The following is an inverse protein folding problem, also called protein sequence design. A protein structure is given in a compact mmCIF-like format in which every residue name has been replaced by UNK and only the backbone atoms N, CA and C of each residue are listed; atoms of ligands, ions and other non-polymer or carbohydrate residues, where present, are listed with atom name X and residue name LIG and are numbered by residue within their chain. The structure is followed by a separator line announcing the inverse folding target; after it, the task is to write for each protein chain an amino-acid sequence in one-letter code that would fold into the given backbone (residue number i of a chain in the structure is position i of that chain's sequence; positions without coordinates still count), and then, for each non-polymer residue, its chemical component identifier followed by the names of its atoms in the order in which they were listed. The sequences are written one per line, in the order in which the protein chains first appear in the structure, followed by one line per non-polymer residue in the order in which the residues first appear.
data_IF_045314363300
#
_entry.id   IF_045314363300
#
_cell.length_a   1.000
_cell.length_b   1.000
_cell.length_c   1.000
_cell.angle_alpha   90.00
_cell.angle_beta   90.00
_cell.angle_gamma   90.00
#
_symmetry.space_group_name_H-M   'P 1'
#
loop_
_entity.id
_entity.type
_entity.pdbx_description
1 polymer ?
#
# COMPACT_ATOMS: atom_id res chain seq x y z
N UNK A 1 12.46 -32.19 22.33
CA UNK A 1 11.63 -31.58 21.94
C UNK A 1 12.02 -30.07 22.33
N UNK A 2 12.37 -29.14 20.93
CA UNK A 2 12.66 -28.04 21.02
C UNK A 2 11.71 -27.42 21.09
N UNK A 3 10.98 -26.72 21.66
CA UNK A 3 9.62 -25.99 22.07
C UNK A 3 10.08 -24.53 21.98
N UNK A 4 10.17 -23.87 20.64
CA UNK A 4 10.56 -22.41 20.66
C UNK A 4 9.19 -21.91 20.81
N UNK A 5 9.24 -21.03 21.77
CA UNK A 5 8.24 -19.98 22.00
C UNK A 5 8.68 -18.76 21.06
N UNK A 6 8.02 -19.19 20.12
CA UNK A 6 7.63 -17.84 18.97
C UNK A 6 6.61 -17.02 19.86
N UNK A 7 7.47 -16.32 20.25
CA UNK A 7 7.04 -14.60 21.24
C UNK A 7 6.61 -13.84 19.77
N UNK A 8 5.01 -14.06 19.53
CA UNK A 8 4.30 -13.42 18.42
C UNK A 8 4.75 -12.04 18.41
N UNK A 9 5.51 -11.40 17.64
CA UNK A 9 5.47 -9.96 17.72
C UNK A 9 4.78 -8.63 17.62
N UNK A 10 3.80 -8.03 18.98
CA UNK A 10 2.61 -7.20 18.92
C UNK A 10 2.68 -6.16 17.85
N UNK A 11 2.52 -6.03 17.29
CA UNK A 11 2.42 -4.65 16.44
C UNK A 11 1.28 -3.71 17.20
N UNK A 12 1.71 -2.52 16.90
CA UNK A 12 0.94 -0.94 17.80
C UNK A 12 -0.28 -0.63 16.87
N UNK A 13 0.05 -0.92 15.97
CA UNK A 13 -1.33 -0.20 14.61
C UNK A 13 -1.62 -1.06 14.10
N UNK A 14 -2.92 -1.15 13.63
CA UNK A 14 -3.81 -1.88 12.40
C UNK A 14 -4.01 -0.78 11.05
N UNK A 15 -3.87 -1.64 10.39
CA UNK A 15 -3.97 -0.44 8.81
C UNK A 15 -5.78 -0.71 8.62
N UNK A 16 -6.30 -1.23 9.35
CA UNK A 16 -7.95 -0.92 9.59
C UNK A 16 -8.22 -0.01 10.28
N UNK A 17 -7.15 0.61 11.01
CA UNK A 17 -7.60 1.94 11.71
C UNK A 17 -6.48 2.71 11.87
N UNK A 18 -5.74 3.02 11.22
CA UNK A 18 -4.16 3.63 11.31
C UNK A 18 -4.93 5.29 10.91
N UNK A 19 -6.05 5.44 9.96
CA UNK A 19 -6.14 6.48 9.85
C UNK A 19 -5.35 7.79 9.06
N UNK A 20 -5.05 8.93 9.83
CA UNK A 20 -4.29 9.66 9.20
C UNK A 20 -2.57 10.03 9.38
N UNK A 21 -2.36 8.64 10.26
CA UNK A 21 -0.91 8.53 10.75
C UNK A 21 -0.07 9.00 9.90
N UNK A 22 1.09 9.33 10.29
CA UNK A 22 2.04 9.53 9.51
C UNK A 22 2.85 8.00 9.07
N UNK A 23 2.48 7.23 7.75
CA UNK A 23 3.23 6.01 8.03
C UNK A 23 4.78 6.55 7.30
N UNK A 24 5.20 5.45 7.39
CA UNK A 24 6.73 5.98 6.94
C UNK A 24 7.42 3.80 6.65
N UNK A 25 8.35 4.05 6.27
CA UNK A 25 9.08 2.77 6.33
C UNK A 25 9.59 2.54 7.47
N UNK A 26 10.13 3.57 8.38
CA UNK A 26 11.10 3.64 9.59
C UNK A 26 10.06 2.80 10.07
N UNK A 27 8.52 2.77 9.94
CA UNK A 27 7.63 2.59 11.03
C UNK A 27 7.26 1.01 10.81
N UNK A 28 7.40 0.54 9.35
CA UNK A 28 6.92 -1.06 9.12
C UNK A 28 7.76 -2.00 9.88
N UNK A 29 7.48 -3.22 10.09
CA UNK A 29 7.65 -3.69 10.96
C UNK A 29 8.80 -3.61 12.54
N UNK A 30 7.68 -2.36 12.41
CA UNK A 30 8.76 -2.06 14.18
C UNK A 30 6.84 -1.70 14.76
N UNK A 31 6.45 -1.01 14.19
CA UNK A 31 4.92 -0.63 14.84
C UNK A 31 3.89 -1.07 13.94
N UNK A 32 3.59 -1.52 12.74
CA UNK A 32 2.55 -1.86 11.90
C UNK A 32 3.31 -3.49 11.31
N UNK A 33 2.66 -4.16 11.10
CA UNK A 33 2.97 -5.55 10.69
C UNK A 33 2.92 -5.18 8.97
N UNK A 34 3.89 -5.47 7.92
CA UNK A 34 3.66 -4.75 6.97
C UNK A 34 3.35 -6.13 6.09
N UNK A 35 2.50 -7.57 6.45
CA UNK A 35 1.98 -8.53 5.84
C UNK A 35 0.58 -7.78 5.71
N UNK A 36 -0.04 -6.92 6.70
CA UNK A 36 -1.48 -6.32 6.40
C UNK A 36 -1.55 -5.45 5.32
N UNK A 37 -0.79 -4.88 4.99
CA UNK A 37 -0.34 -4.34 3.29
C UNK A 37 -0.93 -5.75 2.16
N UNK A 38 -1.22 -6.43 2.57
CA UNK A 38 -1.81 -7.67 1.67
C UNK A 38 -3.24 -7.48 1.46
N UNK A 39 -3.70 -7.50 0.62
CA UNK A 39 -5.68 -7.04 0.28
C UNK A 39 -6.39 -7.91 1.26
N UNK A 40 -5.92 -9.39 1.55
CA UNK A 40 -6.47 -10.30 2.40
C UNK A 40 -5.94 -10.38 3.52
N UNK A 41 -5.23 -9.72 4.07
CA UNK A 41 -4.95 -9.65 5.33
C UNK A 41 -5.70 -9.11 6.33
N UNK A 42 -6.32 -7.92 5.63
CA UNK A 42 -7.35 -6.83 6.79
C UNK A 42 -8.49 -7.37 7.42
N UNK A 43 -8.95 -7.17 8.65
CA UNK A 43 -10.14 -7.90 9.41
C UNK A 43 -11.80 -7.58 8.45
N UNK A 44 -11.35 -6.54 8.22
CA UNK A 44 -12.87 -6.59 7.06
C UNK A 44 -13.10 -7.59 6.19
N UNK A 45 -11.68 -8.12 5.56
CA UNK A 45 -11.89 -8.82 4.08
C UNK A 45 -12.36 -9.99 5.05
N UNK A 46 -10.93 -10.66 6.21
CA UNK A 46 -11.52 -12.13 6.78
C UNK A 46 -13.25 -12.08 7.31
N UNK A 47 -13.72 -11.11 7.66
CA UNK A 47 -14.75 -11.34 7.99
C UNK A 47 -15.88 -11.40 7.39
N UNK A 48 -15.29 -10.65 5.57
CA UNK A 48 -16.22 -10.59 4.55
C UNK A 48 -16.16 -12.03 4.13
N UNK A 49 -14.83 -13.02 4.12
CA UNK A 49 -14.84 -14.23 3.46
C UNK A 49 -15.74 -14.79 4.56
N UNK A 50 -15.64 -14.60 5.82
CA UNK A 50 -16.73 -15.85 6.75
C UNK A 50 -18.17 -15.69 6.23
N UNK A 51 -18.48 -13.94 6.26
CA UNK A 51 -19.75 -14.53 6.43
C UNK A 51 -20.52 -14.56 5.06
N UNK A 52 -19.45 -14.47 3.74
CA UNK A 52 -20.26 -15.00 2.26
C UNK A 52 -20.38 -16.36 1.97
N UNK A 53 -19.96 -17.23 3.29
CA UNK A 53 -19.90 -18.23 3.50
C UNK A 53 -21.41 -18.50 4.35
N UNK A 54 -22.33 -18.22 4.55
CA UNK A 54 -23.72 -17.73 4.67
C UNK A 54 -24.48 -17.27 3.99
N UNK A 55 -25.59 -18.27 3.48
CA UNK A 55 -26.53 -17.77 3.13
C UNK A 55 -27.21 -16.39 3.30
N UNK A 56 -27.75 -15.31 2.78
CA UNK A 56 -28.21 -14.38 3.67
C UNK A 56 -29.68 -13.99 2.96
N UNK A 57 -30.82 -13.92 3.13
CA UNK A 57 -32.00 -14.04 2.35
C UNK A 57 -32.10 -12.60 1.62
N UNK A 58 -32.37 -11.97 0.36
CA UNK A 58 -33.12 -11.41 -0.69
C UNK A 58 -34.47 -10.52 0.36
N UNK A 59 -34.14 -9.89 0.63
CA UNK A 59 -35.81 -9.05 1.23
C UNK A 59 -36.70 -8.09 0.55
N UNK A 60 -35.71 -7.36 -0.79
CA UNK A 60 -36.01 -6.59 -1.49
C UNK A 60 -34.97 -6.47 -2.64
N UNK A 61 -35.34 -6.59 -3.87
CA UNK A 61 -35.08 -5.77 -5.43
C UNK A 61 -35.71 -4.82 -5.86
N UNK A 62 -34.69 -3.77 -6.30
CA UNK A 62 -35.42 -2.83 -7.21
C UNK A 62 -34.13 -3.28 -9.13
N UNK A 63 -35.18 -3.11 -9.99
CA UNK A 63 -34.31 -3.03 -11.41
C UNK A 63 -34.58 -1.67 -11.71
N UNK A 64 -33.46 -1.22 -12.39
CA UNK A 64 -34.14 0.09 -13.43
C UNK A 64 -34.93 -0.28 -14.34
N UNK A 65 -35.91 0.75 -15.06
CA UNK A 65 -36.49 0.71 -15.84
C UNK A 65 -35.96 0.58 -17.50
N UNK A 66 -34.83 0.80 -17.41
CA UNK A 66 -34.32 0.31 -19.03
C UNK A 66 -32.92 -0.45 -18.52
N UNK A 67 -32.68 -1.06 -17.42
CA UNK A 67 -31.39 -1.33 -17.28
C UNK A 67 -29.91 -0.42 -17.43
N UNK A 68 -30.52 0.72 -16.38
CA UNK A 68 -29.74 1.75 -15.77
C UNK A 68 -30.26 2.49 -14.43
N UNK A 69 -30.32 2.13 -13.53
CA UNK A 69 -30.86 2.66 -11.92
C UNK A 69 -30.32 3.78 -11.71
N UNK A 70 -28.69 3.79 -12.12
CA UNK A 70 -28.33 5.20 -11.38
C UNK A 70 -26.05 4.90 -11.55
N UNK A 71 -25.95 6.16 -12.40
CA UNK A 71 -24.66 6.22 -12.72
C UNK A 71 -23.73 6.28 -11.61
N UNK A 72 -23.03 5.53 -11.20
CA UNK A 72 -21.46 5.38 -10.04
C UNK A 72 -20.21 5.47 -10.82
N UNK A 73 -19.59 6.22 -10.17
CA UNK A 73 -17.81 6.26 -10.46
C UNK A 73 -17.22 5.63 -9.60
N UNK A 74 -16.64 4.47 -10.15
CA UNK A 74 -15.46 3.92 -9.77
C UNK A 74 -14.41 3.78 -10.55
N UNK A 75 -13.51 4.93 -9.04
CA UNK A 75 -11.99 5.21 -10.04
C UNK A 75 -12.63 6.37 -10.64
N UNK A 76 -11.74 5.76 -11.88
CA UNK A 76 -11.71 7.05 -13.27
C UNK A 76 -13.24 6.60 -14.42
N UNK A 77 -14.05 5.23 -13.73
CA UNK A 77 -15.35 4.58 -15.17
C UNK A 77 -15.90 4.70 -14.19
N UNK A 78 -17.41 5.25 -14.92
CA UNK A 78 -18.29 5.31 -14.83
C UNK A 78 -19.10 4.21 -15.10
N UNK A 79 -20.09 3.60 -14.34
CA UNK A 79 -20.52 2.06 -13.97
C UNK A 79 -22.53 2.50 -14.07
N UNK A 80 -23.29 1.90 -14.72
CA UNK A 80 -24.38 1.82 -14.30
C UNK A 80 -24.96 0.65 -14.03
N UNK A 81 -25.88 0.75 -12.19
CA UNK A 81 -26.46 -0.32 -11.71
C UNK A 81 -27.51 -0.52 -12.80
N UNK A 82 -27.75 -1.71 -12.81
CA UNK A 82 -28.95 -2.79 -13.06
C UNK A 82 -29.71 -3.06 -12.09
N UNK A 83 -29.28 -3.66 -11.18
CA UNK A 83 -29.90 -4.10 -9.77
C UNK A 83 -29.36 -3.64 -8.58
N UNK A 84 -30.28 -3.67 -7.39
CA UNK A 84 -29.84 -2.79 -6.41
C UNK A 84 -30.70 -4.29 -5.58
N UNK A 85 -29.90 -5.12 -4.95
CA UNK A 85 -30.50 -6.20 -3.50
C UNK A 85 -30.00 -5.25 -2.54
N UNK A 86 -31.52 -5.56 -1.46
CA UNK A 86 -30.95 -5.60 0.12
C UNK A 86 -31.43 -7.27 0.62
N UNK A 87 -30.32 -7.15 1.56
CA UNK A 87 -30.78 -8.37 2.27
C UNK A 87 -31.14 -8.36 3.96
N UNK A 88 -31.61 -9.72 4.47
CA UNK A 88 -31.48 -9.32 5.28
C UNK A 88 -31.00 -9.16 6.43
N UNK A 89 -29.81 -9.26 6.56
CA UNK A 89 -28.39 -8.73 7.08
C UNK A 89 -27.71 -7.21 6.92
N UNK A 90 -28.85 -6.97 6.25
CA UNK A 90 -28.68 -5.69 6.05
C UNK A 90 -27.72 -5.12 5.11
N UNK A 91 -26.58 -6.11 4.35
CA UNK A 91 -25.49 -6.10 3.25
C UNK A 91 -26.82 -5.21 2.16
N UNK A 92 -25.98 -4.64 1.38
CA UNK A 92 -26.31 -4.04 -0.24
C UNK A 92 -25.89 -4.81 -1.27
N UNK A 93 -26.27 -5.16 -2.11
CA UNK A 93 -25.66 -5.50 -3.57
C UNK A 93 -26.12 -4.57 -4.62
N UNK A 94 -25.06 -4.10 -5.10
CA UNK A 94 -25.12 -3.50 -6.49
C UNK A 94 -24.97 -4.16 -7.92
N UNK A 95 -25.53 -4.75 -8.65
CA UNK A 95 -25.08 -5.17 -10.11
C UNK A 95 -24.93 -4.38 -10.93
N UNK A 96 -23.79 -3.97 -11.84
CA UNK A 96 -24.06 -3.20 -13.03
C UNK A 96 -24.10 -3.83 -14.01
N UNK A 97 -23.97 -3.40 -15.32
CA UNK A 97 -24.24 -3.86 -16.35
C UNK A 97 -23.54 -4.61 -17.11
N UNK A 98 -21.97 -4.09 -16.60
CA UNK A 98 -21.30 -5.24 -16.80
C UNK A 98 -20.62 -6.50 -16.05
N UNK A 99 -21.99 -6.77 -14.81
CA UNK A 99 -22.05 -8.10 -14.40
C UNK A 99 -21.09 -7.82 -12.99
N UNK A 100 -20.37 -6.58 -13.14
CA UNK A 100 -19.45 -6.23 -11.80
C UNK A 100 -20.14 -6.33 -10.77
N UNK A 101 -20.22 -6.57 -9.41
CA UNK A 101 -20.96 -6.56 -8.26
C UNK A 101 -19.85 -5.99 -7.27
N UNK A 102 -20.69 -4.85 -6.46
CA UNK A 102 -20.41 -3.83 -5.28
C UNK A 102 -20.71 -4.34 -4.07
N UNK A 103 -20.46 -4.70 -3.00
CA UNK A 103 -21.40 -4.97 -1.90
C UNK A 103 -21.36 -3.94 -0.79
N UNK A 104 -21.56 -3.43 -0.46
CA UNK A 104 -22.01 -2.68 0.97
C UNK A 104 -22.51 -3.19 2.20
N UNK A 105 -21.92 -2.96 3.20
CA UNK A 105 -22.11 -3.59 4.31
C UNK A 105 -22.68 -2.02 5.67
N UNK A 106 -23.16 -2.80 6.37
CA UNK A 106 -23.57 -1.89 7.89
C UNK A 106 -22.34 -1.32 8.11
N UNK A 107 -21.38 -1.88 8.65
CA UNK A 107 -19.98 -1.61 9.31
C UNK A 107 -19.22 -0.51 8.05
N UNK A 108 -19.95 -0.37 7.18
CA UNK A 108 -19.36 0.89 6.16
C UNK A 108 -18.22 0.50 5.38
N UNK A 109 -17.88 -0.90 5.07
CA UNK A 109 -17.06 -1.55 4.73
C UNK A 109 -17.77 -1.97 2.87
N UNK A 110 -16.99 -1.92 1.88
CA UNK A 110 -17.32 -1.89 0.80
C UNK A 110 -16.55 -2.61 -0.11
N UNK A 111 -16.63 -3.76 -0.93
CA UNK A 111 -15.93 -4.30 -1.73
C UNK A 111 -16.83 -4.54 -3.36
N UNK A 112 -15.65 -4.37 -4.06
CA UNK A 112 -15.96 -4.64 -5.44
C UNK A 112 -15.01 -5.78 -6.03
N UNK A 113 -15.44 -6.58 -6.67
CA UNK A 113 -14.79 -8.02 -7.73
C UNK A 113 -15.17 -7.63 -8.47
N UNK A 114 -13.74 -7.43 -9.69
CA UNK A 114 -14.06 -7.17 -10.90
C UNK A 114 -13.64 -8.36 -11.53
N UNK A 115 -14.13 -8.76 -13.40
CA UNK A 115 -14.10 -9.40 -14.02
C UNK A 115 -12.62 -9.68 -14.38
N UNK A 116 -11.52 -8.70 -14.47
CA UNK A 116 -10.31 -9.40 -14.61
C UNK A 116 -9.37 -9.90 -13.12
N UNK A 117 -10.61 -10.03 -12.28
CA UNK A 117 -9.68 -10.98 -11.43
C UNK A 117 -9.75 -9.75 -10.32
N UNK A 118 -9.67 -8.02 -10.59
CA UNK A 118 -8.60 -7.22 -9.50
C UNK A 118 -10.31 -7.07 -8.17
N UNK A 119 -9.29 -6.68 -7.03
CA UNK A 119 -10.26 -6.22 -5.92
C UNK A 119 -10.10 -4.97 -5.40
N UNK A 120 -11.56 -4.10 -5.37
CA UNK A 120 -11.58 -2.96 -4.49
C UNK A 120 -12.36 -2.91 -3.48
N UNK A 121 -11.75 -2.32 -2.48
CA UNK A 121 -12.08 -2.61 -1.01
C UNK A 121 -12.43 -1.00 -0.27
N UNK A 122 -13.73 -0.82 0.15
CA UNK A 122 -12.99 0.58 1.03
C UNK A 122 -13.71 0.53 2.74
N UNK A 123 -12.75 0.68 3.61
CA UNK A 123 -12.69 0.44 4.64
C UNK A 123 -13.59 1.69 5.47
N UNK A 124 -14.02 1.30 6.81
CA UNK A 124 -14.96 2.01 7.46
C UNK A 124 -14.15 3.92 7.59
N UNK A 125 -13.18 3.98 7.91
CA UNK A 125 -12.08 4.87 7.74
C UNK A 125 -11.78 5.42 6.36
N UNK A 126 -12.51 5.08 4.92
CA UNK A 126 -12.16 5.49 3.92
C UNK A 126 -10.84 5.03 3.32
N UNK A 127 -10.22 4.30 3.98
CA UNK A 127 -9.21 3.90 3.61
C UNK A 127 -9.60 3.48 2.00
N UNK A 128 -8.91 2.99 1.12
CA UNK A 128 -9.04 1.79 -0.53
C UNK A 128 -8.01 1.30 -0.16
N UNK A 129 -8.45 -0.19 -0.67
CA UNK A 129 -7.37 -0.88 -0.69
C UNK A 129 -7.90 -1.51 -2.21
N UNK A 130 -6.37 -1.65 -3.17
CA UNK A 130 -6.75 -1.97 -4.56
C UNK A 130 -5.68 -3.01 -4.56
N UNK A 131 -6.58 -4.27 -5.38
CA UNK A 131 -5.46 -5.64 -5.36
C UNK A 131 -5.61 -5.64 -7.07
N UNK A 132 -4.14 -5.36 -7.44
CA UNK A 132 -3.99 -5.85 -9.02
C UNK A 132 -3.85 -7.28 -9.20
N UNK A 133 -4.60 -7.95 -9.79
CA UNK A 133 -4.44 -9.52 -9.64
C UNK A 133 -3.43 -9.87 -10.63
N UNK A 134 -3.29 -9.18 -12.02
CA UNK A 134 -2.19 -9.93 -13.01
C UNK A 134 -0.90 -9.30 -12.24
N UNK A 135 -0.66 -8.48 -11.73
CA UNK A 135 0.86 -7.95 -11.06
C UNK A 135 0.51 -8.64 -9.67
N UNK A 136 -0.01 -8.90 -8.84
CA UNK A 136 -0.24 -9.84 -7.37
C UNK A 136 0.11 -8.89 -6.85
N UNK A 137 -0.16 -7.26 -7.11
CA UNK A 137 0.29 -5.76 -6.09
C UNK A 137 -0.86 -5.41 -5.60
N UNK A 138 -0.53 -4.98 -4.39
CA UNK A 138 -1.61 -4.13 -3.66
C UNK A 138 -1.11 -2.88 -3.37
N UNK A 139 -2.33 -1.95 -3.79
CA UNK A 139 -2.25 -0.54 -3.28
C UNK A 139 -3.26 -0.11 -2.35
N UNK A 140 -2.79 0.62 -0.89
CA UNK A 140 -3.54 1.06 0.02
C UNK A 140 -3.32 2.94 -0.38
N UNK A 141 -4.68 2.77 -0.56
CA UNK A 141 -4.87 4.39 -0.15
C UNK A 141 -5.10 5.21 0.75
N UNK A 142 -4.34 5.97 2.08
CA UNK A 142 -5.26 6.50 3.14
C UNK A 142 -6.40 7.56 2.72
N UNK A 143 -6.81 7.92 3.44
CA UNK A 143 -8.24 8.99 3.57
C UNK A 143 -6.75 10.53 3.56
N UNK A 144 -5.42 10.72 4.25
CA UNK A 144 -4.46 11.76 3.77
C UNK A 144 -3.94 11.99 2.56
N UNK A 145 -4.03 11.15 1.70
CA UNK A 145 -3.72 10.97 -0.06
C UNK A 145 -2.42 9.74 -0.09
N UNK A 146 -1.64 10.03 1.15
CA UNK A 146 -0.91 8.52 1.32
C UNK A 146 -0.68 7.30 0.41
N UNK A 147 0.04 6.81 -0.43
CA UNK A 147 -0.27 5.71 -1.26
C UNK A 147 0.84 4.33 -0.79
N UNK A 148 0.25 3.41 -1.04
CA UNK A 148 1.66 2.26 -0.03
C UNK A 148 1.05 0.99 -0.90
N UNK A 149 2.25 0.54 -1.72
CA UNK A 149 2.44 -0.36 -2.52
C UNK A 149 3.08 -1.46 -1.66
N UNK A 150 2.56 -2.55 -2.16
CA UNK A 150 3.30 -3.86 -1.85
C UNK A 150 2.91 -5.13 -3.26
N UNK A 151 4.29 -5.21 -3.54
CA UNK A 151 4.82 -5.60 -4.66
C UNK A 151 4.92 -7.30 -4.57
N UNK A 152 5.09 -8.41 -5.37
CA UNK A 152 4.86 -10.10 -4.93
C UNK A 152 6.83 -10.08 -4.56
N UNK A 153 7.42 -9.57 -5.23
CA UNK A 153 9.35 -9.46 -4.48
C UNK A 153 9.41 -9.10 -3.04
N UNK A 154 8.23 -9.11 -2.53
CA UNK A 154 8.76 -8.43 -1.18
C UNK A 154 9.25 -6.46 -0.85
N UNK A 155 8.95 -6.05 -2.10
CA UNK A 155 9.40 -4.54 -2.35
C UNK A 155 8.27 -4.17 -1.43
N UNK A 156 8.02 -2.68 -0.52
CA UNK A 156 7.35 -1.71 -0.21
C UNK A 156 7.28 -0.11 -0.88
N UNK A 157 6.67 0.38 -1.52
CA UNK A 157 6.78 1.57 -1.52
C UNK A 157 5.13 2.69 -0.76
N UNK A 158 6.22 3.67 -0.70
CA UNK A 158 5.21 4.91 -0.03
C UNK A 158 5.33 6.23 -0.50
N UNK A 159 3.95 6.48 -1.06
CA UNK A 159 4.26 7.78 -2.13
C UNK A 159 3.28 8.58 -1.59
N UNK A 160 4.02 9.93 -1.00
CA UNK A 160 3.49 10.61 -0.39
C UNK A 160 2.26 12.07 -1.43
N UNK A 161 1.60 12.26 -1.42
CA UNK A 161 1.16 13.47 -1.96
C UNK A 161 1.80 14.62 -2.12
N UNK A 162 3.21 15.11 -1.61
CA UNK A 162 3.93 16.09 -1.89
C UNK A 162 4.99 15.59 -2.68
N UNK A 163 5.01 14.44 -3.39
CA UNK A 163 5.90 13.82 -4.30
C UNK A 163 7.38 13.11 -3.78
N UNK A 164 6.93 13.26 -2.50
CA UNK A 164 7.97 12.05 -1.86
C UNK A 164 8.00 10.57 -1.91
N UNK A 165 8.98 10.18 -1.61
CA UNK A 165 9.07 8.26 -1.74
C UNK A 165 9.70 7.41 -0.65
N UNK A 166 9.50 6.80 -0.40
CA UNK A 166 9.74 6.12 0.66
C UNK A 166 10.13 4.48 0.06
N UNK A 167 10.98 3.62 -0.41
CA UNK A 167 10.93 2.40 -1.01
C UNK A 167 11.93 1.67 0.12
N UNK A 168 11.55 0.54 0.33
CA UNK A 168 12.44 -0.72 0.94
C UNK A 168 11.97 -1.53 0.23
N UNK A 169 13.29 -2.62 -0.31
CA UNK A 169 13.50 -3.85 -1.40
C UNK A 169 13.64 -4.74 -0.14
N UNK A 170 13.39 -5.99 -1.33
CA UNK A 170 13.62 -7.30 -0.62
C UNK A 170 14.88 -7.14 0.08
N UNK A 171 15.80 -6.70 -0.34
CA UNK A 171 17.22 -7.23 -0.13
C UNK A 171 17.34 -6.00 1.11
N UNK A 172 16.06 -5.56 1.84
CA UNK A 172 16.54 -4.52 3.76
C UNK A 172 17.47 -3.01 2.72
N UNK A 173 17.53 -2.85 1.41
CA UNK A 173 17.73 -1.59 0.93
C UNK A 173 16.75 -0.82 1.14
N UNK A 174 16.98 0.93 1.43
CA UNK A 174 15.66 1.54 1.78
C UNK A 174 15.96 2.41 1.09
N UNK A 175 15.43 3.51 -0.10
CA UNK A 175 15.48 4.67 -1.08
C UNK A 175 14.80 5.41 -0.36
N UNK A 176 15.05 6.69 0.05
CA UNK A 176 14.17 7.97 -0.10
C UNK A 176 14.46 9.13 -1.23
N UNK A 177 13.57 9.34 -1.49
CA UNK A 177 13.23 10.17 -2.75
C UNK A 177 12.57 11.35 -2.40
N UNK A 178 13.23 12.82 -1.85
CA UNK A 178 12.74 13.88 -2.04
C UNK A 178 11.71 14.70 -3.03
N UNK A 179 10.77 16.24 -2.74
CA UNK A 179 10.03 16.31 -3.59
C UNK A 179 10.33 16.74 -5.00
N UNK A 180 12.10 17.30 -4.65
CA UNK A 180 12.84 17.84 -5.76
C UNK A 180 13.59 16.95 -6.48
N UNK A 181 13.74 15.53 -5.89
CA UNK A 181 13.49 14.35 -6.83
C UNK A 181 15.63 14.12 -6.18
N UNK A 182 16.03 14.59 -5.03
CA UNK A 182 17.52 14.13 -4.72
C UNK A 182 16.97 12.44 -3.79
N UNK A 183 17.60 11.79 -3.73
CA UNK A 183 17.86 10.51 -3.85
C UNK A 183 18.83 10.28 -2.61
N UNK A 184 18.15 9.68 -1.86
CA UNK A 184 19.13 8.89 -0.55
C UNK A 184 19.01 7.55 -0.64
N UNK A 185 19.95 6.62 -0.86
CA UNK A 185 19.63 5.27 -0.61
C UNK A 185 20.75 4.46 0.78
N UNK A 186 20.35 3.54 1.59
CA UNK A 186 20.55 3.03 2.87
C UNK A 186 20.80 1.56 2.08
N UNK A 187 22.42 0.91 1.87
CA UNK A 187 22.34 -0.63 2.14
C UNK A 187 22.37 -1.52 3.11
N UNK A 188 22.59 -2.43 3.34
CA UNK A 188 22.58 -3.37 4.38
C UNK A 188 23.87 -3.40 5.09
N UNK A 189 24.71 -3.22 3.45
CA UNK A 189 26.18 -3.28 4.04
C UNK A 189 26.62 -2.07 4.90
N UNK A 190 26.05 -1.32 5.22
CA UNK A 190 25.70 0.22 5.53
C UNK A 190 26.77 1.60 4.63
N UNK A 191 26.72 0.59 3.48
CA UNK A 191 26.99 1.94 2.10
C UNK A 191 25.87 2.52 2.50
N UNK A 192 26.10 4.53 2.37
CA UNK A 192 25.03 5.06 1.30
C UNK A 192 24.87 6.17 0.97
N UNK A 193 24.30 6.03 -0.47
CA UNK A 193 24.47 6.72 -1.60
C UNK A 193 23.45 7.65 -1.58
N UNK A 194 24.12 8.94 -2.23
CA UNK A 194 22.99 10.08 -2.49
C UNK A 194 23.47 10.20 -4.32
N UNK A 195 22.22 10.92 -4.58
CA UNK A 195 21.70 11.76 -6.03
C UNK A 195 21.09 13.05 -5.72
N UNK A 196 21.76 13.67 -6.14
CA UNK A 196 21.34 15.27 -6.42
C UNK A 196 20.67 15.71 -7.41
N UNK A 197 20.42 17.09 -7.37
CA UNK A 197 19.25 17.63 -8.67
C UNK A 197 20.24 17.55 -9.74
N UNK A 198 21.49 17.77 -9.84
CA UNK A 198 22.12 17.79 -10.99
C UNK A 198 23.01 16.32 -11.48
N UNK A 199 22.18 15.42 -11.08
CA UNK A 199 22.71 14.16 -11.30
C UNK A 199 24.43 13.24 -10.56
N UNK A 200 24.93 14.42 -9.68
CA UNK A 200 26.23 14.10 -9.01
C UNK A 200 25.64 13.09 -7.88
N UNK A 201 26.35 12.00 -8.30
CA UNK A 201 26.24 10.34 -6.85
C UNK A 201 27.33 10.50 -6.57
N UNK A 202 27.14 10.15 -4.94
CA UNK A 202 28.04 10.39 -3.73
C UNK A 202 27.56 8.97 -3.01
N UNK A 203 28.86 8.21 -2.76
CA UNK A 203 28.75 7.04 -2.32
C UNK A 203 29.94 7.10 -1.01
N UNK A 204 29.05 6.89 0.25
CA UNK A 204 29.54 6.71 1.50
C UNK A 204 29.98 5.51 1.91
N UNK A 205 31.26 4.36 2.17
CA UNK A 205 31.30 3.49 2.44
C UNK A 205 31.37 2.99 3.93
N UNK A 206 31.45 2.42 4.40
CA UNK A 206 31.51 1.88 6.09
C UNK A 206 32.87 2.55 6.32
N UNK A 207 33.45 1.93 5.84
CA UNK A 207 35.21 2.01 6.31
C UNK A 207 35.47 3.80 5.91
N UNK A 208 34.21 4.67 5.71
CA UNK A 208 34.66 5.80 5.80
C UNK A 208 34.94 6.76 4.30
N UNK A 209 35.60 5.55 3.07
CA UNK A 209 35.64 6.19 1.93
C UNK A 209 34.36 6.36 0.97
N UNK A 210 34.74 7.55 0.72
CA UNK A 210 33.61 8.30 -0.01
C UNK A 210 34.25 8.74 -1.65
N UNK A 211 33.09 8.52 -2.36
CA UNK A 211 33.08 8.79 -4.02
C UNK A 211 32.07 9.41 -4.72
N UNK A 212 32.33 10.16 -5.81
CA UNK A 212 31.80 11.02 -6.30
C UNK A 212 31.66 10.92 -7.78
N UNK A 213 30.68 10.63 -8.16
CA UNK A 213 30.34 10.21 -9.49
C UNK A 213 29.97 11.81 -9.97
N UNK A 214 30.53 12.07 -11.50
CA UNK A 214 30.06 13.37 -12.09
C UNK A 214 29.17 12.41 -13.11
N UNK A 215 27.71 13.79 -13.94
CA UNK A 215 27.41 13.20 -15.42
C UNK A 215 28.25 12.77 -16.52
N UNK A 216 29.57 13.43 -16.34
CA UNK A 216 30.26 13.21 -17.47
C UNK A 216 31.52 11.98 -17.79
N UNK A 217 31.34 11.23 -16.79
CA UNK A 217 31.89 10.22 -15.97
C UNK A 217 33.02 10.38 -15.93
N UNK A 218 33.20 11.90 -14.84
CA UNK A 218 34.21 12.17 -13.91
C UNK A 218 33.95 11.49 -12.39
N UNK A 219 35.19 11.22 -11.64
CA UNK A 219 35.12 10.49 -10.78
C UNK A 219 36.11 11.07 -9.51
N UNK A 220 35.97 11.21 -8.09
CA UNK A 220 36.84 11.56 -7.30
C UNK A 220 36.38 11.10 -6.32
N UNK A 221 37.69 10.31 -5.74
CA UNK A 221 37.79 9.75 -4.26
C UNK A 221 38.31 10.46 -3.03
N UNK A 222 37.62 10.68 -2.32
CA UNK A 222 37.71 11.32 -0.84
C UNK A 222 37.94 10.43 0.30
N UNK A 223 39.29 11.02 0.63
CA UNK A 223 39.13 9.73 2.07
C UNK A 223 39.16 10.73 2.97
N UNK A 224 38.02 10.92 4.01
CA UNK A 224 37.85 11.41 5.53
C UNK A 224 38.55 10.72 6.24
N UNK A 225 40.10 11.35 6.29
CA UNK A 225 41.47 10.56 6.91
C UNK A 225 40.81 10.97 8.84
N UNK A 226 40.41 9.99 9.69
CA UNK A 226 39.91 10.19 11.04
C UNK A 226 40.56 11.18 11.85
N UNK A 227 41.47 11.60 11.23
CA UNK A 227 43.33 12.33 12.37
C UNK A 227 42.59 14.01 12.30
N UNK A 228 41.70 14.59 11.93
CA UNK A 228 41.48 15.82 12.71
C UNK A 228 41.08 15.93 14.10
N UNK A 229 41.67 15.48 14.85
CA UNK A 229 41.37 15.52 16.45
C UNK A 229 42.72 16.80 16.42
N UNK A 230 42.30 18.13 16.07
CA UNK A 230 43.31 19.33 16.20
C UNK A 230 42.55 19.80 17.47
N UNK A 231 42.64 20.24 18.57
CA UNK A 231 42.85 20.41 19.98
C UNK A 231 41.65 21.52 20.12
#
# INVERSE_FOLDING_TARGET
MHNSKETSKKFKYDISNIGSQNISISILDKLIDQNQFQYDQNQFYQQYQQSNKKTSKIIQQTVGQDGKVKKIKIQKIYLYIQITRFYEDQKIEYIFANKVKKQVFPNKYSIVNFINQDIKQVLPDETIIYYFADAFTTQTTFPNGVNVYKFPNDQYEIHFPNGQKEIKFCDGTMKFISETGEEVTYFEDGTIQTLDVNKVKKCRYKNGEEKIFYPDDYEENQYIDEDDDYY
#
